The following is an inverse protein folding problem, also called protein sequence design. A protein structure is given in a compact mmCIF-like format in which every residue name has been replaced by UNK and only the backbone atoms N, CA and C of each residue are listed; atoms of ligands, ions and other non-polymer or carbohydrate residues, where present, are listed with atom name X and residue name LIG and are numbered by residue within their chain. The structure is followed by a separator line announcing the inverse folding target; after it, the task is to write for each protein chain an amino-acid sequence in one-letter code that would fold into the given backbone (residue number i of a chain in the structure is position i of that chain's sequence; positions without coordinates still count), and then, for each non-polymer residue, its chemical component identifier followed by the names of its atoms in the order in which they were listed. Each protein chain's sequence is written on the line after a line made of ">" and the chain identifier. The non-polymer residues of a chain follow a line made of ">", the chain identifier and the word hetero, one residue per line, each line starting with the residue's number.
data_IF_709917035605
#
_entry.id   IF_709917035605
#
_cell.length_a   1.000
_cell.length_b   1.000
_cell.length_c   1.000
_cell.angle_alpha   90.00
_cell.angle_beta   90.00
_cell.angle_gamma   90.00
#
_symmetry.space_group_name_H-M   'P 1'
#
loop_
_entity.id
_entity.type
_entity.pdbx_description
1 polymer ?
#
# COMPACT_ATOMS: atom_id res chain seq x y z
N UNK A 1 -2.29 6.66 -18.86
CA UNK A 1 -3.47 7.34 -18.40
C UNK A 1 -4.30 8.14 -18.50
N UNK A 2 -3.59 9.47 -18.45
CA UNK A 2 -4.12 10.84 -19.18
C UNK A 2 -5.53 11.06 -20.07
N UNK A 3 -4.17 10.04 -21.20
CA UNK A 3 -5.43 9.98 -22.36
C UNK A 3 -6.52 9.53 -22.20
N UNK A 4 -6.19 7.97 -21.45
CA UNK A 4 -8.15 7.46 -20.95
C UNK A 4 -8.99 8.64 -20.56
N UNK A 5 -8.82 8.95 -19.32
CA UNK A 5 -9.35 9.38 -18.88
C UNK A 5 -9.83 11.08 -19.44
N UNK A 6 -8.73 11.71 -19.83
CA UNK A 6 -9.81 12.95 -21.41
C UNK A 6 -10.44 12.26 -22.33
N UNK A 7 -10.36 10.94 -22.54
CA UNK A 7 -11.65 10.13 -23.50
C UNK A 7 -12.62 9.77 -22.94
N UNK A 8 -12.59 9.10 -21.90
CA UNK A 8 -13.80 8.93 -20.98
C UNK A 8 -15.05 10.12 -20.67
N UNK A 9 -13.77 11.23 -20.03
CA UNK A 9 -14.40 12.32 -19.55
C UNK A 9 -14.27 13.98 -20.23
N UNK A 10 -15.48 13.87 -21.65
CA UNK A 10 -15.15 14.80 -22.60
C UNK A 10 -15.47 16.16 -22.32
N UNK A 11 -16.47 16.35 -21.10
CA UNK A 11 -16.21 17.94 -20.40
C UNK A 11 -15.55 17.95 -19.40
N UNK A 12 -14.91 19.63 -19.22
CA UNK A 12 -13.64 19.93 -18.80
C UNK A 12 -13.87 19.28 -17.12
N UNK A 13 -15.07 20.24 -16.73
CA UNK A 13 -15.03 19.70 -15.27
C UNK A 13 -15.20 18.19 -14.94
N UNK A 14 -16.30 17.34 -15.09
CA UNK A 14 -15.81 16.18 -14.92
C UNK A 14 -14.63 15.62 -15.07
N UNK A 15 -13.88 15.75 -15.98
CA UNK A 15 -12.58 15.48 -16.64
C UNK A 15 -11.62 15.51 -14.92
N UNK A 16 -11.70 17.40 -14.70
CA UNK A 16 -10.75 17.38 -13.73
C UNK A 16 -10.92 16.91 -12.18
N UNK A 17 -12.76 16.92 -12.69
CA UNK A 17 -13.01 16.08 -11.16
C UNK A 17 -12.45 14.45 -11.22
N UNK A 18 -13.11 13.63 -12.27
CA UNK A 18 -12.62 12.46 -12.35
C UNK A 18 -10.74 12.22 -12.16
N UNK A 19 -9.94 13.14 -12.18
CA UNK A 19 -8.87 13.10 -12.65
C UNK A 19 -7.99 13.49 -10.95
N UNK A 20 -9.14 14.10 -10.20
CA UNK A 20 -8.95 14.47 -9.19
C UNK A 20 -9.17 13.22 -8.21
N UNK A 21 -10.58 12.41 -8.41
CA UNK A 21 -10.79 11.51 -7.74
C UNK A 21 -10.11 10.44 -7.89
N UNK A 22 -9.42 9.80 -8.94
CA UNK A 22 -8.33 9.24 -9.60
C UNK A 22 -7.29 8.89 -8.49
N UNK A 23 -6.74 10.05 -8.49
CA UNK A 23 -5.25 10.55 -7.74
C UNK A 23 -5.61 10.57 -6.02
N UNK A 24 -6.27 11.38 -5.75
CA UNK A 24 -7.03 10.89 -4.12
C UNK A 24 -7.08 9.32 -3.38
N UNK A 25 -8.05 8.91 -4.36
CA UNK A 25 -8.15 7.45 -4.09
C UNK A 25 -6.67 6.50 -3.96
N UNK A 26 -6.02 6.30 -5.51
CA UNK A 26 -4.76 6.23 -5.51
C UNK A 26 -3.72 6.70 -4.19
N UNK A 27 -3.76 7.82 -4.07
CA UNK A 27 -2.87 7.98 -2.40
C UNK A 27 -3.49 7.64 -1.47
N UNK A 28 -4.99 7.47 -1.25
CA UNK A 28 -5.13 6.99 0.31
C UNK A 28 -5.33 5.79 0.45
N UNK A 29 -5.33 4.93 -0.81
CA UNK A 29 -4.85 3.49 -0.61
C UNK A 29 -3.29 3.15 -0.85
N UNK A 30 -2.87 3.53 -1.36
CA UNK A 30 -1.29 3.77 -1.03
C UNK A 30 -0.56 3.89 0.34
N UNK A 31 -1.41 4.91 0.96
CA UNK A 31 -1.05 5.08 2.37
C UNK A 31 -1.56 3.76 3.21
N UNK A 32 -2.66 3.19 2.71
CA UNK A 32 -3.60 2.15 3.69
C UNK A 32 -2.89 1.32 3.37
N UNK A 33 -2.60 1.08 2.32
CA UNK A 33 -1.97 -0.45 1.55
C UNK A 33 -0.10 -0.71 2.36
N UNK A 34 0.40 0.73 2.50
CA UNK A 34 1.72 0.78 2.68
C UNK A 34 2.02 0.22 4.31
N UNK A 35 0.65 1.05 5.43
CA UNK A 35 0.55 0.86 7.03
C UNK A 35 -0.19 -0.80 6.81
N UNK A 36 -1.09 -1.60 6.60
CA UNK A 36 -1.22 -2.58 6.39
C UNK A 36 -0.42 -3.46 5.46
N UNK A 37 0.76 -3.40 4.90
CA UNK A 37 1.33 -4.75 4.22
C UNK A 37 0.87 -5.04 2.89
N UNK A 38 -0.01 -3.88 2.51
CA UNK A 38 -0.82 -4.96 1.21
C UNK A 38 0.14 -4.84 0.00
N UNK A 39 0.21 -6.35 -0.45
CA UNK A 39 0.66 -6.48 -1.74
C UNK A 39 0.03 -6.95 -2.99
N UNK A 40 0.65 -7.61 -4.06
CA UNK A 40 -0.48 -7.92 -4.99
C UNK A 40 -1.24 -7.11 -5.69
N UNK A 41 -0.47 -5.31 -5.84
CA UNK A 41 -1.11 -4.38 -6.32
C UNK A 41 -1.24 -4.59 -8.06
N UNK A 42 -1.40 -5.56 -8.64
CA UNK A 42 -1.13 -5.44 -9.97
C UNK A 42 -2.41 -4.82 -10.87
N UNK A 43 -2.29 -5.25 -12.35
CA UNK A 43 -3.27 -4.09 -12.86
C UNK A 43 -4.90 -5.10 -12.43
N UNK A 44 -4.91 -6.12 -12.48
CA UNK A 44 -6.30 -6.36 -12.42
C UNK A 44 -6.55 -6.55 -10.91
N UNK A 45 -6.11 -5.76 -9.78
CA UNK A 45 -6.50 -5.98 -8.69
C UNK A 45 -6.60 -4.49 -7.98
N UNK A 46 -6.42 -3.33 -9.33
CA UNK A 46 -6.67 -1.98 -9.33
C UNK A 46 -8.05 -1.90 -10.47
N UNK A 47 -9.40 -1.70 -9.99
CA UNK A 47 -10.52 -1.52 -10.59
C UNK A 47 -10.32 0.24 -11.07
N UNK A 48 -10.81 0.47 -11.88
CA UNK A 48 -11.23 2.26 -12.21
C UNK A 48 -12.47 2.16 -12.66
N UNK A 49 -13.53 2.95 -11.80
CA UNK A 49 -14.94 3.64 -11.91
C UNK A 49 -14.72 4.67 -13.10
N UNK A 50 -15.38 4.18 -14.10
CA UNK A 50 -15.55 4.89 -15.59
C UNK A 50 -16.60 5.50 -15.38
N UNK A 51 -17.39 5.61 -14.18
CA UNK A 51 -18.59 6.82 -13.85
C UNK A 51 -17.91 8.16 -13.15
N UNK A 52 -16.81 8.07 -12.53
CA UNK A 52 -16.31 9.30 -11.42
C UNK A 52 -15.00 9.21 -11.58
N UNK A 53 -13.87 8.44 -11.62
CA UNK A 53 -12.52 8.42 -11.87
C UNK A 53 -11.81 7.53 -10.63
N UNK A 54 -12.94 7.17 -9.64
CA UNK A 54 -11.99 6.50 -8.51
C UNK A 54 -11.80 5.09 -8.26
N UNK A 55 -10.55 4.69 -7.84
CA UNK A 55 -9.56 3.56 -8.09
C UNK A 55 -10.22 3.04 -6.78
N UNK A 56 -10.73 1.99 -7.35
CA UNK A 56 -11.00 0.63 -6.02
C UNK A 56 -10.05 -0.37 -6.40
N UNK A 57 -9.51 -0.88 -5.05
CA UNK A 57 -9.15 -2.19 -4.78
C UNK A 57 -9.27 -3.41 -4.59
N UNK A 58 -9.21 -4.07 -5.10
CA UNK A 58 -9.59 -5.55 -4.63
C UNK A 58 -8.95 -6.61 -4.68
N UNK A 59 -9.34 -7.50 -4.24
CA UNK A 59 -8.71 -8.95 -3.64
C UNK A 59 -6.86 -8.72 -2.35
N UNK A 60 -7.84 -8.66 -1.33
CA UNK A 60 -6.54 -8.45 0.05
C UNK A 60 -6.15 -9.64 0.75
N UNK A 61 -5.87 -10.59 -0.28
CA UNK A 61 -5.34 -11.90 0.00
C UNK A 61 -4.28 -11.69 0.41
N UNK A 62 -3.57 -11.14 0.12
CA UNK A 62 -1.42 -10.49 0.37
C UNK A 62 -1.56 -9.16 1.00
N UNK A 63 -2.19 -9.36 2.52
CA UNK A 63 -2.09 -8.24 3.31
C UNK A 63 -1.01 -8.80 4.46
N UNK A 64 -0.41 -8.01 5.13
CA UNK A 64 0.63 -8.25 6.18
C UNK A 64 1.61 -8.72 5.72
N UNK A 65 2.23 -8.02 4.43
CA UNK A 65 3.74 -8.26 4.05
C UNK A 65 3.83 -9.52 3.79
N UNK A 66 2.67 -10.41 2.91
CA UNK A 66 2.69 -11.02 2.22
C UNK A 66 3.21 -12.02 1.03
N UNK A 67 3.53 -10.58 0.35
CA UNK A 67 4.15 -10.22 -1.10
C UNK A 67 5.17 -10.64 -1.04
N UNK A 68 6.21 -10.00 0.06
CA UNK A 68 7.62 -10.26 0.50
C UNK A 68 8.08 -11.43 0.03
N UNK A 69 6.78 -12.35 0.48
CA UNK A 69 7.40 -13.98 0.86
C UNK A 69 7.15 -15.15 -0.43
N UNK A 70 6.41 -14.12 -1.61
CA UNK A 70 6.42 -14.74 -2.92
C UNK A 70 8.12 -15.43 -3.56
N UNK A 71 7.94 -15.96 -4.54
CA UNK A 71 9.28 -16.53 -5.39
C UNK A 71 10.26 -15.48 -5.85
N UNK A 72 9.13 -13.95 -6.33
CA UNK A 72 9.83 -13.00 -6.95
C UNK A 72 9.16 -12.00 -5.57
N UNK A 73 9.57 -11.75 -4.99
CA UNK A 73 9.40 -10.45 -3.57
C UNK A 73 8.96 -9.15 -4.54
N UNK A 74 8.16 -8.67 -3.76
CA UNK A 74 7.22 -7.68 -4.38
C UNK A 74 8.45 -6.61 -3.41
N UNK A 75 8.94 -5.84 -4.00
CA UNK A 75 9.73 -4.88 -3.14
C UNK A 75 9.64 -3.12 -2.96
N UNK A 76 8.58 -3.14 -3.39
CA UNK A 76 7.62 -1.24 -3.18
C UNK A 76 7.16 -1.40 -2.62
N UNK A 77 6.74 -0.75 -1.82
CA UNK A 77 6.27 -0.28 -0.79
C UNK A 77 4.19 -0.12 -1.35
N UNK A 78 4.03 -0.02 -2.62
CA UNK A 78 2.76 0.26 -3.55
C UNK A 78 2.76 1.17 -4.76
N UNK A 79 2.08 0.31 -5.65
CA UNK A 79 1.87 0.75 -7.07
C UNK A 79 1.94 2.32 -7.48
N UNK A 80 3.23 2.81 -8.07
CA UNK A 80 3.47 3.78 -8.19
C UNK A 80 4.15 4.14 -9.65
N UNK A 81 3.69 3.59 -10.69
CA UNK A 81 4.17 3.18 -12.13
C UNK A 81 3.74 4.45 -12.42
N UNK A 82 4.89 5.00 -13.66
CA UNK A 82 4.91 6.24 -14.90
C UNK A 82 3.46 6.30 -15.43
N UNK A 83 2.58 4.69 -15.61
CA UNK A 83 1.27 5.59 -15.86
C UNK A 83 0.44 6.01 -15.13
N UNK A 84 0.33 5.90 -13.68
CA UNK A 84 -0.46 6.21 -13.18
C UNK A 84 -0.54 7.79 -12.53
N UNK A 85 1.37 7.94 -12.38
CA UNK A 85 1.80 9.16 -12.42
C UNK A 85 1.23 10.43 -13.72
N UNK A 86 1.47 9.63 -14.52
CA UNK A 86 0.83 10.13 -15.92
C UNK A 86 -0.75 10.59 -15.38
N UNK A 87 -1.58 9.71 -15.18
CA UNK A 87 -2.82 9.76 -14.79
C UNK A 87 -3.61 11.19 -14.01
N UNK A 88 -2.14 11.28 -12.85
CA UNK A 88 -2.41 12.60 -12.23
C UNK A 88 -2.57 14.26 -12.60
N UNK A 89 -2.05 13.95 -14.20
CA UNK A 89 -1.39 15.31 -14.75
C UNK A 89 -0.16 15.77 -14.56
N UNK A 90 0.09 17.21 -14.98
CA UNK A 90 1.21 17.98 -14.86
C UNK A 90 1.84 18.10 -13.96
N UNK A 91 1.58 18.08 -12.60
CA UNK A 91 1.55 18.04 -11.27
C UNK A 91 2.36 16.66 -11.03
N UNK A 92 2.59 15.73 -11.65
CA UNK A 92 2.56 14.30 -10.77
C UNK A 92 2.11 13.91 -9.24
N UNK A 93 3.04 13.64 -9.09
CA UNK A 93 3.33 13.56 -7.10
C UNK A 93 3.17 14.34 -6.60
N UNK A 94 3.79 15.45 -7.37
CA UNK A 94 4.04 16.70 -6.08
C UNK A 94 3.07 18.06 -6.24
N UNK A 95 1.62 17.11 -6.47
CA UNK A 95 0.22 18.41 -5.82
C UNK A 95 -1.02 17.31 -5.06
N UNK A 96 -2.24 17.25 -5.76
CA UNK A 96 -2.88 16.31 -5.13
C UNK A 96 -2.71 15.12 -4.39
N UNK A 97 -1.87 14.03 -5.21
CA UNK A 97 -1.23 12.71 -4.81
C UNK A 97 -0.30 13.06 -3.15
N UNK A 98 0.88 13.80 -3.64
CA UNK A 98 1.39 14.39 -2.29
C UNK A 98 0.61 14.64 -1.37
N UNK A 99 0.06 15.45 -1.13
CA UNK A 99 -1.18 16.34 -0.09
C UNK A 99 -1.89 15.29 0.07
N UNK A 100 -2.33 14.61 -0.76
CA UNK A 100 -3.73 13.53 0.16
C UNK A 100 -2.73 12.28 0.83
N UNK A 101 -1.72 11.74 0.58
CA UNK A 101 -0.93 10.84 1.21
C UNK A 101 -0.91 11.61 2.46
N UNK A 102 -0.07 12.73 3.05
CA UNK A 102 -0.01 13.74 3.67
C UNK A 102 -0.82 13.66 4.80
N UNK A 103 -2.03 13.83 4.35
CA UNK A 103 -3.55 13.88 4.91
C UNK A 103 -3.92 12.61 5.53
N UNK A 104 -3.95 11.99 4.72
CA UNK A 104 -4.36 10.08 4.75
C UNK A 104 -3.59 9.43 5.96
N UNK A 105 -2.18 10.17 5.94
CA UNK A 105 -1.40 9.47 6.79
C UNK A 105 -1.30 9.82 8.56
N UNK A 106 -1.56 11.41 8.32
CA UNK A 106 -1.99 12.01 9.41
C UNK A 106 -2.74 12.04 10.21
N UNK A 107 -4.13 11.49 9.36
CA UNK A 107 -5.01 10.80 10.18
C UNK A 107 -4.99 9.40 10.39
N UNK A 108 -4.27 8.67 9.82
CA UNK A 108 -4.21 7.47 10.53
C UNK A 108 -3.12 7.37 11.46
N UNK A 109 -2.20 8.36 11.15
CA UNK A 109 -1.27 8.15 13.16
C UNK A 109 -1.78 8.87 13.74
N UNK A 110 -3.31 10.08 13.99
CA UNK A 110 -3.87 10.10 14.96
C UNK A 110 -5.30 9.28 15.40
N UNK A 111 -5.51 8.38 15.05
CA UNK A 111 -6.46 7.40 14.65
C UNK A 111 -5.79 6.10 14.98
N UNK A 112 -4.30 6.14 15.53
CA UNK A 112 -3.57 4.80 15.75
C UNK A 112 -4.42 4.20 16.72
N UNK A 113 -5.04 4.44 17.83
CA UNK A 113 -5.94 3.37 18.91
C UNK A 113 -7.01 2.72 18.18
N UNK A 114 -7.55 3.71 17.83
CA UNK A 114 -8.80 3.03 16.71
C UNK A 114 -8.16 1.65 16.46
N UNK A 115 -7.51 2.03 15.29
CA UNK A 115 -7.12 1.11 14.30
C UNK A 115 -6.37 -0.11 14.78
N UNK A 116 -5.59 0.26 15.92
CA UNK A 116 -4.94 -0.92 16.97
C UNK A 116 -5.84 -1.56 17.09
N UNK A 117 -7.09 -1.12 17.73
CA UNK A 117 -8.03 -1.80 18.54
C UNK A 117 -8.88 -3.12 17.43
N UNK A 118 -8.72 -2.63 16.43
CA UNK A 118 -9.33 -3.37 14.95
C UNK A 118 -8.36 -4.23 14.69
N UNK A 119 -6.86 -3.85 14.57
CA UNK A 119 -6.50 -5.20 14.22
C UNK A 119 -5.75 -5.86 15.32
N UNK A 120 -5.95 -5.71 16.53
CA UNK A 120 -6.13 -6.54 17.73
C UNK A 120 -7.46 -7.38 17.84
N UNK A 121 -8.31 -7.23 17.28
CA UNK A 121 -9.41 -7.97 17.08
C UNK A 121 -9.02 -9.19 15.90
N UNK A 122 -8.51 -8.75 14.86
CA UNK A 122 -7.87 -9.71 13.98
C UNK A 122 -6.94 -10.77 14.12
N UNK A 123 -6.15 -10.24 15.41
CA UNK A 123 -5.12 -10.94 15.96
C UNK A 123 -6.00 -12.62 16.74
N UNK A 124 -7.35 -12.47 17.44
CA UNK A 124 -7.83 -13.22 18.26
C UNK A 124 -9.05 -14.08 17.22
N UNK A 125 -9.16 -13.41 15.66
CA UNK A 125 -10.22 -14.00 14.92
C UNK A 125 -9.24 -15.61 14.64
N UNK A 126 -9.98 -16.47 15.25
CA UNK A 126 -9.22 -17.78 14.46
C UNK A 126 -8.84 -18.42 13.24
N UNK A 127 -10.06 -17.88 12.18
CA UNK A 127 -10.43 -17.65 11.01
C UNK A 127 -9.93 -17.23 9.83
N UNK A 128 -8.84 -15.92 10.50
CA UNK A 128 -7.15 -15.62 9.96
C UNK A 128 -6.53 -16.27 9.54
N UNK A 129 -6.22 -16.56 8.18
CA UNK A 129 -5.21 -18.06 8.06
C UNK A 129 -3.77 -17.06 7.77
N UNK A 130 -3.18 -16.45 8.97
CA UNK A 130 -1.67 -16.14 9.51
C UNK A 130 -0.55 -16.88 8.47
N UNK A 131 -0.92 -18.09 8.46
CA UNK A 131 0.14 -18.76 6.97
C UNK A 131 -0.44 -19.77 6.45
N UNK A 132 -0.11 -20.25 5.48
CA UNK A 132 -0.11 -21.29 4.77
C UNK A 132 1.09 -22.67 5.20
N UNK A 133 1.01 -22.55 6.04
CA UNK A 133 2.04 -24.31 6.88
C UNK A 133 1.45 -25.47 6.82
N UNK A 134 2.01 -26.18 5.40
CA UNK A 134 1.31 -27.38 5.18
C UNK A 134 1.91 -28.40 6.29
N UNK A 135 2.44 -28.43 7.52
CA UNK A 135 2.62 -29.25 8.69
C UNK A 135 1.35 -29.64 9.21
N UNK A 136 1.40 -30.84 9.76
CA UNK A 136 0.57 -31.98 10.13
C UNK A 136 0.36 -31.28 12.26
N UNK A 137 1.05 -31.09 12.26
CA UNK A 137 1.52 -30.80 13.75
C UNK A 137 -0.34 -29.35 14.71
N UNK A 138 -1.23 -29.88 14.89
CA UNK A 138 -2.26 -28.67 15.29
C UNK A 138 -2.06 -28.47 16.50
N UNK A 139 -1.22 -28.46 17.15
CA UNK A 139 -0.63 -27.56 18.84
C UNK A 139 0.08 -26.53 18.29
N UNK A 140 0.69 -26.91 17.78
CA UNK A 140 2.08 -26.09 16.80
C UNK A 140 1.54 -24.95 16.66
N UNK A 141 0.54 -25.26 15.30
CA UNK A 141 0.03 -23.74 14.74
C UNK A 141 -0.46 -23.02 15.60
N UNK A 142 -1.32 -22.82 17.14
CA UNK A 142 -1.65 -21.91 17.69
C UNK A 142 -1.03 -20.66 17.78
N UNK A 143 0.46 -21.25 18.83
CA UNK A 143 1.07 -20.47 18.84
C UNK A 143 2.20 -19.66 18.11
N UNK A 144 2.66 -20.26 16.96
CA UNK A 144 2.83 -20.04 15.45
C UNK A 144 2.02 -18.85 15.01
N UNK A 145 0.84 -19.58 14.97
CA UNK A 145 -0.40 -18.21 14.15
C UNK A 145 -0.13 -17.23 15.54
N UNK A 146 -0.14 -17.01 16.36
CA UNK A 146 -0.25 -15.62 17.71
C UNK A 146 0.87 -14.83 17.28
N UNK A 147 2.27 -15.60 17.01
CA UNK A 147 3.92 -14.79 16.80
C UNK A 147 3.91 -14.02 15.74
N UNK A 148 3.42 -14.67 14.39
CA UNK A 148 3.05 -13.96 12.97
C UNK A 148 2.48 -12.76 13.28
N UNK A 149 0.96 -13.02 13.54
CA UNK A 149 -0.23 -11.84 13.75
C UNK A 149 0.08 -10.63 14.88
N UNK A 150 0.70 -11.15 15.95
CA UNK A 150 1.37 -9.67 16.56
C UNK A 150 2.48 -9.21 16.23
N UNK A 151 3.76 -9.96 15.34
CA UNK A 151 4.84 -9.48 14.49
C UNK A 151 3.47 -8.37 13.56
N UNK A 152 2.74 -8.93 12.94
CA UNK A 152 2.40 -8.05 11.57
C UNK A 152 2.13 -6.66 12.60
N UNK A 153 1.37 -6.60 13.75
CA UNK A 153 1.02 -5.30 14.16
C UNK A 153 1.90 -4.30 14.68
N UNK A 154 3.05 -5.46 15.03
CA UNK A 154 4.47 -4.60 15.55
C UNK A 154 4.76 -3.56 14.54
N UNK A 155 5.00 -4.33 13.38
CA UNK A 155 5.51 -3.31 11.77
C UNK A 155 4.18 -2.67 12.05
N UNK A 156 2.98 -2.77 11.85
CA UNK A 156 1.83 -1.59 11.44
C UNK A 156 2.35 -0.67 12.78
N UNK A 157 2.10 -0.65 13.62
CA UNK A 157 2.55 0.40 14.88
C UNK A 157 3.85 0.69 14.45
N UNK A 158 5.34 0.37 14.50
CA UNK A 158 5.90 1.49 14.18
C UNK A 158 5.78 1.50 12.31
N UNK A 159 5.38 1.50 11.46
CA UNK A 159 4.70 2.45 10.47
C UNK A 159 4.35 3.67 10.75
N UNK A 160 3.32 3.28 11.88
CA UNK A 160 2.45 4.83 12.33
C UNK A 160 3.14 5.16 12.79
N UNK A 161 4.23 4.89 13.66
CA UNK A 161 5.26 5.81 14.45
C UNK A 161 6.24 6.47 13.56
N UNK A 162 5.79 6.06 12.17
CA UNK A 162 6.47 6.96 11.15
C UNK A 162 7.98 6.45 10.83
N UNK A 163 8.01 5.21 11.27
CA UNK A 163 9.30 4.09 10.71
C UNK A 163 8.93 3.50 9.38
N UNK A 164 9.84 3.20 8.06
CA UNK A 164 9.73 2.54 7.41
C UNK A 164 10.12 1.30 7.56
N UNK A 165 9.44 0.24 8.54
CA UNK A 165 9.89 -1.45 8.35
C UNK A 165 8.92 -2.02 7.69
N UNK A 166 9.39 -3.37 7.08
CA UNK A 166 8.97 -4.62 6.60
C UNK A 166 9.88 -5.93 7.18
N UNK A 167 9.00 -6.95 6.67
CA UNK A 167 9.38 -8.01 7.45
C UNK A 167 10.46 -8.66 6.77
N UNK A 168 10.94 -8.81 5.54
CA UNK A 168 12.20 -9.03 4.88
C UNK A 168 13.06 -7.90 4.72
N UNK A 169 12.68 -6.66 3.54
CA UNK A 169 13.57 -6.02 3.46
C UNK A 169 14.21 -4.90 4.04
N UNK A 170 13.02 -4.36 4.95
CA UNK A 170 13.65 -2.93 6.21
C UNK A 170 13.38 -3.32 7.32
N UNK A 171 14.61 -4.55 7.70
CA UNK A 171 14.15 -4.95 8.86
C UNK A 171 15.16 -3.59 9.83
N UNK A 172 14.03 -3.42 10.81
CA UNK A 172 14.70 -2.21 11.99
C UNK A 172 16.37 -1.72 11.54
N UNK A 173 17.04 -0.91 10.65
CA UNK A 173 18.03 -0.58 10.63
C UNK A 173 17.99 0.36 11.99
N UNK A 174 19.63 0.19 12.13
CA UNK A 174 19.87 0.84 13.84
C UNK A 174 20.09 2.73 13.58
N UNK A 175 19.17 3.05 12.34
CA UNK A 175 19.18 4.59 12.24
C UNK A 175 17.47 4.71 12.22
N UNK A 176 17.00 3.98 13.04
CA UNK A 176 15.31 4.31 13.33
C UNK A 176 14.96 5.65 13.70
N UNK A 177 15.55 7.32 13.34
CA UNK A 177 14.56 7.93 13.09
C UNK A 177 13.09 7.92 12.34
N UNK A 178 12.51 8.13 13.38
CA UNK A 178 10.86 8.69 13.37
C UNK A 178 11.14 9.60 12.25
N UNK A 179 10.28 9.65 11.58
CA UNK A 179 9.62 10.32 10.42
C UNK A 179 9.24 11.38 10.35
N UNK A 180 8.79 12.74 10.28
CA UNK A 180 7.60 13.26 10.15
C UNK A 180 6.95 12.46 8.72
N UNK A 181 5.69 13.27 8.82
CA UNK A 181 4.54 12.77 8.01
C UNK A 181 5.00 12.95 6.65
N UNK A 182 5.39 13.99 6.30
CA UNK A 182 5.76 14.41 5.12
C UNK A 182 7.10 13.90 4.66
N UNK A 183 8.32 13.83 5.50
CA UNK A 183 9.49 12.90 5.52
C UNK A 183 9.01 11.45 5.22
N UNK A 184 8.50 10.92 5.38
CA UNK A 184 7.93 9.34 5.24
C UNK A 184 7.04 9.19 3.80
N UNK A 185 6.23 10.03 3.66
CA UNK A 185 5.57 10.13 2.54
C UNK A 185 6.43 10.45 1.09
N UNK A 186 7.17 11.39 1.30
CA UNK A 186 8.40 11.57 0.55
C UNK A 186 9.07 10.31 0.21
N UNK A 187 10.09 9.75 1.19
CA UNK A 187 10.49 8.80 1.19
C UNK A 187 9.49 7.60 0.48
N UNK A 188 8.76 7.08 0.70
CA UNK A 188 7.84 6.10 0.73
C UNK A 188 7.55 6.32 -1.37
N UNK A 189 7.44 7.44 -1.67
CA UNK A 189 7.07 8.11 -3.31
C UNK A 189 8.23 7.66 -3.83
N UNK A 190 9.50 8.40 -3.08
CA UNK A 190 10.98 7.47 -4.02
C UNK A 190 11.23 6.27 -3.95
N UNK A 191 11.04 4.93 -2.75
CA UNK A 191 10.88 3.80 -3.20
C UNK A 191 9.93 3.49 -3.97
N UNK A 192 8.51 4.01 -3.87
CA UNK A 192 7.89 3.18 -5.02
C UNK A 192 8.25 3.92 -6.64
N UNK A 193 8.76 4.84 -6.66
CA UNK A 193 9.11 5.25 -8.52
C UNK A 193 10.83 4.84 -8.57
N UNK A 194 11.43 3.54 -7.19
CA UNK A 194 12.74 3.60 -7.55
C UNK A 194 12.77 2.68 -8.78
N UNK A 195 13.67 2.60 -10.17
CA UNK A 195 13.73 1.73 -10.99
C UNK A 195 14.27 0.68 -10.52
N UNK A 196 15.40 0.55 -9.76
CA UNK A 196 16.01 -0.56 -9.55
C UNK A 196 15.02 -1.36 -8.46
N UNK A 197 14.33 -0.91 -8.09
CA UNK A 197 13.02 -1.86 -7.02
C UNK A 197 12.14 -1.81 -8.23
N UNK A 198 11.46 -1.24 -9.10
CA UNK A 198 10.53 -1.67 -9.71
C UNK A 198 11.36 -2.90 -11.39
N UNK A 199 12.28 -2.91 -11.33
CA UNK A 199 13.04 -3.51 -12.45
C UNK A 199 13.10 -5.27 -11.59
N UNK A 200 12.82 -5.16 -10.18
CA UNK A 200 13.02 -6.63 -9.46
C UNK A 200 11.38 -7.17 -9.01
N UNK A 201 10.52 -6.42 -9.59
CA UNK A 201 9.12 -6.56 -9.33
C UNK A 201 8.67 -7.95 -10.97
N UNK A 202 8.03 -8.57 -10.01
CA UNK A 202 7.40 -9.72 -11.19
C UNK A 202 6.79 -9.14 -12.31
N UNK A 203 7.18 -9.90 -13.71
CA UNK A 203 6.73 -9.63 -14.85
C UNK A 203 5.58 -8.98 -15.03
N UNK A 204 4.39 -10.09 -14.25
CA UNK A 204 3.16 -10.02 -13.79
C UNK A 204 2.17 -8.57 -13.86
N UNK A 205 3.25 -8.16 -12.79
CA UNK A 205 2.55 -7.17 -12.14
C UNK A 205 2.82 -5.85 -12.68
N UNK A 206 3.45 -5.77 -14.19
CA UNK A 206 3.47 -4.97 -14.63
C UNK A 206 4.10 -3.95 -14.36
N UNK A 207 5.74 -3.49 -13.80
CA UNK A 207 5.86 -2.48 -13.27
C UNK A 207 6.79 -1.79 -14.43
N UNK A 208 6.73 -1.96 -15.91
CA UNK A 208 7.17 -0.77 -16.60
C UNK A 208 6.20 0.13 -17.12
N UNK A 209 4.81 -0.09 -17.00
CA UNK A 209 3.38 0.62 -17.28
C UNK A 209 3.38 2.24 -16.96
#
# INVERSE_FOLDING_TARGET
>A
MAEYLRNKFVDPCKWYGARLAFTRTAATMSMVGFILGLGDRNCENILLDSTNGDIVHVDFNMLFNRGEYLETPEVVPFRLTRNMIDGFGSTGVEGAFRKTCETVLRVLRHEQATLRTVFETFLHDPLVEWSKVENRNQLARGAQKNAVAANSISLIKARLDGKIVTQRFHKQTKSSVTMSVEGQVAQLIKMATDRNYLAQMYIGWNPHL
#
